data_IF_828595486197
#
_entry.id   IF_828595486197
#
_cell.length_a   1.000
_cell.length_b   1.000
_cell.length_c   1.000
_cell.angle_alpha   90.00
_cell.angle_beta   90.00
_cell.angle_gamma   90.00
#
_symmetry.space_group_name_H-M   'P 1'
#
loop_
_entity.id
_entity.type
_entity.pdbx_description
1 polymer ?
#
# COMPACT_ATOMS: atom_id res chain seq x y z
N UNK A 1 -13.89 -39.46 -18.62
CA UNK A 1 -14.39 -38.24 -18.32
C UNK A 1 -14.64 -38.22 -16.88
N UNK A 2 -15.05 -39.14 -15.99
CA UNK A 2 -15.00 -38.55 -14.93
C UNK A 2 -13.94 -38.22 -14.01
N UNK A 3 -12.75 -38.84 -14.39
CA UNK A 3 -11.25 -38.92 -13.63
C UNK A 3 -10.82 -37.21 -14.00
N UNK A 4 -11.12 -36.54 -14.83
CA UNK A 4 -11.01 -35.30 -15.83
C UNK A 4 -11.26 -34.61 -14.40
N UNK A 5 -12.74 -34.64 -14.39
CA UNK A 5 -13.47 -33.73 -13.18
C UNK A 5 -12.77 -33.81 -12.19
N UNK A 6 -12.62 -34.91 -11.15
CA UNK A 6 -11.74 -35.22 -10.34
C UNK A 6 -10.18 -34.10 -10.20
N UNK A 7 -9.59 -34.16 -11.08
CA UNK A 7 -8.21 -33.59 -11.21
C UNK A 7 -8.52 -32.39 -11.38
N UNK A 8 -9.64 -31.56 -12.07
CA UNK A 8 -9.88 -30.12 -12.49
C UNK A 8 -10.12 -29.54 -10.69
N UNK A 9 -11.16 -30.49 -9.87
CA UNK A 9 -11.26 -29.99 -8.70
C UNK A 9 -10.43 -30.00 -7.68
N UNK A 10 -9.48 -30.83 -7.92
CA UNK A 10 -8.76 -30.77 -7.22
C UNK A 10 -7.33 -29.58 -7.53
N UNK A 11 -7.37 -29.10 -8.43
CA UNK A 11 -6.23 -28.22 -8.93
C UNK A 11 -6.80 -26.71 -8.34
N UNK A 12 -8.77 -26.79 -8.87
CA UNK A 12 -8.89 -25.49 -8.43
C UNK A 12 -8.77 -25.35 -6.85
N UNK A 13 -9.32 -26.55 -5.96
CA UNK A 13 -8.79 -26.46 -4.39
C UNK A 13 -7.56 -25.68 -4.38
N UNK A 14 -6.84 -26.37 -4.49
CA UNK A 14 -4.96 -26.17 -4.73
C UNK A 14 -4.60 -24.77 -4.78
N UNK A 15 -5.31 -24.39 -5.72
CA UNK A 15 -5.40 -22.92 -6.55
C UNK A 15 -5.95 -21.80 -4.66
N UNK A 16 -6.93 -22.18 -4.83
CA UNK A 16 -7.73 -21.38 -3.34
C UNK A 16 -6.91 -21.90 -1.96
N UNK A 17 -6.54 -22.68 -2.21
CA UNK A 17 -5.53 -23.52 -0.60
C UNK A 17 -4.45 -21.95 -0.90
N UNK A 18 -3.75 -22.19 -2.47
CA UNK A 18 -2.09 -20.88 -2.06
C UNK A 18 -2.74 -19.39 -2.05
N UNK A 19 -4.23 -19.05 -3.08
CA UNK A 19 -4.08 -17.96 -2.45
C UNK A 19 -4.51 -17.49 -1.06
N UNK A 20 -5.32 -18.68 0.11
CA UNK A 20 -5.64 -18.14 1.40
C UNK A 20 -3.80 -18.17 2.19
N UNK A 21 -3.17 -18.78 2.08
CA UNK A 21 -1.97 -18.97 1.95
C UNK A 21 -0.94 -17.72 2.12
N UNK A 22 -1.05 -17.09 0.96
CA UNK A 22 -0.69 -15.73 0.43
C UNK A 22 -1.09 -14.64 1.32
N UNK A 23 -2.56 -14.77 1.30
CA UNK A 23 -3.41 -13.65 2.33
C UNK A 23 -2.84 -13.72 3.93
N UNK A 24 -3.00 -15.01 4.22
CA UNK A 24 -2.21 -15.11 5.61
C UNK A 24 -0.71 -14.62 5.82
N UNK A 25 -0.31 -15.12 4.86
CA UNK A 25 1.25 -14.21 4.83
C UNK A 25 1.19 -12.86 4.94
N UNK A 26 0.62 -12.11 4.19
CA UNK A 26 0.15 -10.43 4.21
C UNK A 26 -0.02 -10.17 5.19
N UNK A 27 -1.31 -10.72 5.64
CA UNK A 27 -1.69 -10.39 7.35
C UNK A 27 -1.03 -10.74 8.09
N UNK A 28 -0.21 -11.30 8.66
CA UNK A 28 0.61 -11.56 9.25
C UNK A 28 1.62 -10.73 9.63
N UNK A 29 2.50 -10.27 8.49
CA UNK A 29 3.26 -9.24 8.53
C UNK A 29 2.68 -7.44 8.81
N UNK A 30 1.69 -7.62 8.14
CA UNK A 30 1.23 -6.04 8.67
C UNK A 30 0.18 -6.26 10.33
N UNK A 31 -0.02 -7.36 10.44
CA UNK A 31 -0.48 -7.51 12.05
C UNK A 31 0.73 -7.21 13.03
N UNK A 32 1.67 -7.99 13.00
CA UNK A 32 3.47 -7.90 13.38
C UNK A 32 3.73 -6.56 13.27
N UNK A 33 3.50 -5.79 12.05
CA UNK A 33 4.18 -4.73 11.64
C UNK A 33 3.16 -3.29 12.91
N UNK A 34 2.10 -3.64 12.83
CA UNK A 34 0.94 -2.92 13.83
C UNK A 34 1.50 -3.32 15.37
N UNK A 35 1.26 -4.77 15.33
CA UNK A 35 1.82 -4.79 16.85
C UNK A 35 2.91 -4.31 17.32
N UNK A 36 4.19 -4.07 17.05
CA UNK A 36 5.36 -4.07 17.04
C UNK A 36 5.53 -2.24 17.17
N UNK A 37 4.47 -1.51 16.20
CA UNK A 37 4.65 -0.46 16.32
C UNK A 37 3.25 0.19 17.05
N UNK A 38 3.42 -0.19 18.19
CA UNK A 38 1.62 0.65 18.65
C UNK A 38 1.87 1.87 18.95
N UNK A 39 2.84 2.58 19.14
CA UNK A 39 3.51 4.43 19.63
C UNK A 39 4.52 3.89 18.66
N UNK A 40 4.64 5.09 18.15
CA UNK A 40 6.16 5.74 17.21
C UNK A 40 7.20 5.73 17.97
N UNK A 41 8.29 5.04 17.84
CA UNK A 41 9.62 5.04 18.27
C UNK A 41 10.01 6.49 18.64
N UNK A 42 10.21 7.24 19.31
CA UNK A 42 10.20 8.87 19.37
C UNK A 42 11.92 8.87 19.78
N UNK A 43 12.85 10.01 19.13
CA UNK A 43 13.95 10.02 19.59
C UNK A 43 14.33 10.88 18.78
N UNK A 44 15.67 11.90 19.19
CA UNK A 44 16.37 12.50 18.06
C UNK A 44 17.13 12.40 16.83
N UNK A 45 16.69 12.90 15.65
CA UNK A 45 17.83 12.82 14.96
C UNK A 45 19.07 12.31 14.77
N UNK A 46 19.53 13.24 15.69
CA UNK A 46 21.38 12.34 16.31
C UNK A 46 21.23 11.20 16.66
N UNK A 47 20.01 10.77 17.35
CA UNK A 47 19.93 9.15 18.47
C UNK A 47 20.25 8.50 16.51
N UNK A 48 19.13 8.63 16.05
CA UNK A 48 18.95 8.00 15.17
C UNK A 48 19.75 7.39 13.81
N UNK A 49 20.87 8.94 13.64
CA UNK A 49 22.30 8.82 12.62
C UNK A 49 22.90 7.62 13.25
N UNK A 50 22.91 7.58 14.86
CA UNK A 50 24.06 6.96 15.67
C UNK A 50 23.31 5.45 15.43
N UNK A 51 21.65 5.09 16.16
CA UNK A 51 21.26 3.89 16.85
C UNK A 51 20.76 3.46 15.31
N UNK A 52 20.22 3.95 14.56
CA UNK A 52 19.57 3.19 12.96
C UNK A 52 18.52 2.26 13.62
N UNK A 53 17.51 2.43 13.95
CA UNK A 53 16.99 1.31 14.54
C UNK A 53 15.79 0.75 13.97
N UNK A 54 15.66 -0.83 13.19
CA UNK A 54 14.68 -0.58 11.93
C UNK A 54 13.27 -0.83 12.73
N UNK A 55 12.80 0.27 12.55
CA UNK A 55 11.62 0.40 12.81
C UNK A 55 10.49 0.83 11.80
N UNK A 56 9.23 0.92 11.71
CA UNK A 56 8.71 1.12 10.42
C UNK A 56 7.41 2.34 11.04
N UNK A 57 8.13 2.93 12.18
CA UNK A 57 6.61 4.23 12.58
C UNK A 57 7.57 4.65 14.19
N UNK A 58 8.52 6.16 13.42
CA UNK A 58 9.44 6.95 14.11
C UNK A 58 8.64 8.57 14.25
N UNK A 59 9.26 8.71 15.47
CA UNK A 59 8.64 10.37 15.30
C UNK A 59 10.24 10.74 16.40
N UNK A 60 10.76 11.06 14.79
CA UNK A 60 12.34 12.04 14.78
C UNK A 60 11.92 13.71 15.76
N UNK A 61 12.59 13.80 16.65
CA UNK A 61 12.85 15.70 17.02
C UNK A 61 14.24 16.32 16.75
N UNK A 62 14.46 17.64 16.52
CA UNK A 62 15.09 18.85 16.32
C UNK A 62 15.63 17.79 14.93
N UNK A 63 14.48 18.06 13.89
CA UNK A 63 14.53 17.65 12.38
C UNK A 63 14.34 19.16 11.95
N UNK A 64 15.71 19.67 11.37
CA UNK A 64 15.81 20.76 10.62
C UNK A 64 15.25 20.41 9.20
N UNK A 65 14.64 21.11 8.18
CA UNK A 65 14.59 21.39 7.28
C UNK A 65 14.25 22.42 6.00
N UNK A 66 15.07 22.27 5.15
CA UNK A 66 15.18 23.32 3.93
C UNK A 66 14.24 22.24 2.76
N UNK A 67 13.01 23.25 2.97
CA UNK A 67 12.44 22.83 1.71
C UNK A 67 12.85 23.28 0.47
N UNK A 68 13.67 23.95 0.02
CA UNK A 68 14.40 24.83 -0.75
C UNK A 68 15.03 23.42 -2.07
N UNK A 69 15.71 22.54 -1.08
CA UNK A 69 16.31 21.26 -1.10
C UNK A 69 14.93 19.99 -1.69
N UNK A 70 14.19 20.51 -2.06
CA UNK A 70 12.48 19.50 -2.14
C UNK A 70 13.52 19.04 -3.62
N UNK A 71 13.02 17.75 -3.74
CA UNK A 71 13.16 16.66 -4.75
C UNK A 71 11.77 16.35 -5.21
N UNK A 72 11.36 16.36 -6.78
CA UNK A 72 10.09 16.15 -7.33
C UNK A 72 10.79 14.07 -7.89
N UNK A 73 9.22 13.47 -6.97
CA UNK A 73 9.42 11.88 -7.90
C UNK A 73 8.27 11.93 -8.51
N UNK A 74 8.70 11.25 -10.01
CA UNK A 74 7.34 11.40 -10.75
C UNK A 74 6.91 9.76 -11.04
N UNK A 75 5.75 9.64 -11.16
CA UNK A 75 5.24 8.31 -11.52
C UNK A 75 5.64 7.67 -12.66
N UNK A 76 6.18 5.99 -12.57
CA UNK A 76 6.59 5.09 -13.46
C UNK A 76 5.59 5.37 -14.82
N UNK A 77 6.26 5.90 -16.02
CA UNK A 77 5.40 5.60 -16.83
C UNK A 77 4.75 7.12 -17.04
N UNK A 78 4.70 8.07 -16.78
CA UNK A 78 4.18 8.97 -16.45
C UNK A 78 4.88 10.63 -16.31
N UNK A 79 5.92 11.00 -16.96
CA UNK A 79 6.30 12.34 -16.46
C UNK A 79 5.84 13.40 -16.18
N UNK A 80 4.59 13.12 -16.27
CA UNK A 80 3.50 14.95 -16.30
C UNK A 80 2.83 14.61 -14.47
N UNK A 81 3.20 13.36 -14.30
CA UNK A 81 2.41 12.81 -12.75
C UNK A 81 3.09 12.85 -12.07
N UNK A 82 3.28 13.99 -10.60
CA UNK A 82 4.28 14.09 -9.47
C UNK A 82 3.84 12.91 -8.74
N UNK A 83 4.97 12.20 -8.23
CA UNK A 83 4.47 10.89 -7.14
C UNK A 83 4.10 11.74 -5.82
N UNK A 84 5.23 12.36 -5.58
CA UNK A 84 5.21 12.91 -4.40
C UNK A 84 6.83 13.95 -3.80
N UNK A 85 6.39 14.77 -3.02
CA UNK A 85 7.69 15.67 -2.82
C UNK A 85 8.11 15.33 -1.43
N UNK A 86 9.59 15.20 -1.62
CA UNK A 86 11.04 14.93 -0.98
C UNK A 86 11.90 15.95 -0.14
N UNK A 87 11.84 15.67 1.06
CA UNK A 87 12.62 17.14 0.98
C UNK A 87 13.67 16.49 2.48
N UNK A 88 15.10 16.75 2.12
CA UNK A 88 15.86 15.76 2.89
C UNK A 88 16.27 16.44 4.16
N UNK A 89 16.19 15.61 5.17
CA UNK A 89 15.94 16.03 7.12
C UNK A 89 17.27 15.93 7.73
N UNK A 90 17.90 17.14 8.02
CA UNK A 90 19.48 17.27 8.80
C UNK A 90 18.95 18.34 10.20
N UNK A 91 20.02 17.78 10.78
CA UNK A 91 20.57 17.91 12.34
C UNK A 91 21.14 19.70 12.24
N UNK A 92 21.24 19.84 11.00
CA UNK A 92 21.60 21.28 10.52
C UNK A 92 21.74 21.95 9.33
N UNK A 93 21.24 22.98 9.01
CA UNK A 93 20.70 23.64 7.75
C UNK A 93 21.60 23.38 6.73
N UNK A 94 22.90 23.67 7.20
CA UNK A 94 23.97 23.57 6.11
C UNK A 94 25.10 22.86 6.35
N UNK A 95 24.44 21.63 6.85
CA UNK A 95 25.42 19.96 6.83
C UNK A 95 25.46 19.73 5.43
N UNK A 96 27.03 19.57 4.66
CA UNK A 96 27.10 18.81 3.79
C UNK A 96 26.97 17.44 4.36
N UNK A 97 27.02 16.71 5.48
CA UNK A 97 26.56 15.14 5.32
C UNK A 97 26.00 14.45 4.67
N UNK A 98 26.45 13.04 4.64
CA UNK A 98 24.70 12.70 3.86
C UNK A 98 23.78 12.28 4.89
N UNK A 99 22.04 12.21 3.51
CA UNK A 99 21.18 12.58 3.72
C UNK A 99 21.14 10.88 4.31
N UNK A 100 20.25 10.92 5.66
CA UNK A 100 20.26 9.58 6.58
C UNK A 100 18.72 9.59 6.26
N UNK A 101 17.87 10.88 6.60
CA UNK A 101 16.63 10.84 6.37
C UNK A 101 15.81 11.57 5.44
N UNK A 102 14.76 11.08 4.87
CA UNK A 102 14.04 11.73 3.67
C UNK A 102 12.89 12.06 3.92
N UNK A 103 12.24 13.15 4.14
CA UNK A 103 10.70 13.09 4.45
C UNK A 103 9.91 13.55 2.99
N UNK A 104 8.78 12.98 2.98
CA UNK A 104 7.55 13.01 1.87
C UNK A 104 6.99 14.08 2.17
N UNK A 105 6.29 14.58 1.71
CA UNK A 105 5.70 16.26 2.07
C UNK A 105 4.26 15.32 1.87
N UNK A 106 3.25 15.64 2.82
CA UNK A 106 1.95 15.71 2.99
C UNK A 106 0.60 16.47 2.54
N UNK A 107 1.46 17.97 3.69
CA UNK A 107 0.89 19.03 3.51
C UNK A 107 0.28 19.77 2.15
N UNK A 108 -0.89 19.76 2.07
CA UNK A 108 -1.37 20.32 0.59
C UNK A 108 -1.13 21.79 0.64
N UNK A 109 -1.03 22.66 1.62
CA UNK A 109 -0.50 23.59 1.85
C UNK A 109 1.17 24.21 1.43
N UNK A 110 2.23 23.04 1.67
CA UNK A 110 3.16 23.36 1.47
C UNK A 110 3.58 22.67 0.32
N UNK A 111 3.01 22.02 -0.33
CA UNK A 111 2.49 21.58 -1.91
C UNK A 111 2.81 22.43 -2.84
N UNK A 112 1.57 23.46 -2.45
CA UNK A 112 0.79 24.30 -3.24
C UNK A 112 2.22 25.56 -3.36
N UNK A 113 3.09 25.72 -2.23
CA UNK A 113 3.94 26.34 -1.95
C UNK A 113 4.91 26.40 -2.66
N UNK A 114 5.71 25.13 -2.46
CA UNK A 114 6.56 24.54 -3.31
C UNK A 114 6.21 24.50 -4.87
N UNK A 115 5.07 24.03 -5.65
CA UNK A 115 4.38 24.20 -6.59
C UNK A 115 4.81 25.95 -7.05
N UNK A 116 4.63 26.94 -6.44
CA UNK A 116 5.16 28.15 -6.63
C UNK A 116 6.08 28.26 -6.83
N UNK A 117 7.18 28.17 -6.36
CA UNK A 117 8.42 28.05 -6.16
C UNK A 117 9.24 27.67 -7.31
N UNK A 118 8.90 26.67 -7.43
CA UNK A 118 9.40 25.04 -8.38
C UNK A 118 8.86 25.77 -10.09
N UNK A 119 7.63 26.47 -9.98
CA UNK A 119 6.81 27.12 -11.76
C UNK A 119 7.86 27.59 -12.37
N UNK A 120 7.89 27.30 -13.68
CA UNK A 120 8.89 27.95 -14.23
C UNK A 120 8.47 29.14 -14.91
N UNK A 121 7.95 29.59 -14.57
CA UNK A 121 7.45 31.02 -15.04
C UNK A 121 8.00 32.18 -14.06
N UNK A 122 8.27 31.72 -12.80
CA UNK A 122 9.25 32.62 -12.18
C UNK A 122 10.28 33.25 -12.45
N UNK A 123 10.94 34.40 -12.15
CA UNK A 123 12.38 34.98 -12.63
C UNK A 123 13.27 34.18 -11.13
N UNK A 124 14.21 34.07 -11.56
CA UNK A 124 15.01 33.55 -9.85
C UNK A 124 15.33 34.70 -8.64
N UNK A 125 15.57 35.42 -9.37
CA UNK A 125 15.06 37.17 -8.15
C UNK A 125 13.86 37.07 -7.27
N UNK A 126 12.61 36.94 -8.24
CA UNK A 126 11.26 36.70 -7.90
C UNK A 126 11.11 35.35 -6.69
N UNK A 127 11.33 34.47 -7.23
CA UNK A 127 11.83 32.76 -6.53
C UNK A 127 12.79 33.23 -4.91
N UNK A 128 13.75 33.86 -5.20
CA UNK A 128 14.31 34.37 -4.16
C UNK A 128 13.69 35.28 -3.18
N UNK A 129 12.94 36.17 -3.53
CA UNK A 129 11.92 37.39 -3.08
C UNK A 129 10.87 36.27 -1.84
N UNK A 130 10.12 35.57 -2.56
CA UNK A 130 9.57 34.24 -2.02
C UNK A 130 9.88 33.44 -1.18
N UNK A 131 10.82 32.65 -1.52
CA UNK A 131 12.05 32.20 -0.28
C UNK A 131 12.32 32.87 1.22
N UNK A 132 12.47 34.51 0.25
CA UNK A 132 13.17 34.86 2.01
C UNK A 132 11.59 35.82 2.39
N UNK A 133 10.91 35.95 1.90
CA UNK A 133 9.05 36.22 2.09
C UNK A 133 8.44 35.25 3.31
N UNK A 134 9.17 33.90 3.04
CA UNK A 134 8.57 32.65 3.55
C UNK A 134 9.45 32.29 4.19
N UNK A 135 10.51 32.96 4.81
CA UNK A 135 11.77 32.06 5.54
C UNK A 135 11.75 30.88 6.27
N UNK A 136 10.53 31.35 7.43
CA UNK A 136 10.07 30.54 8.42
C UNK A 136 8.97 29.07 8.15
N UNK A 137 8.97 29.56 6.91
CA UNK A 137 7.91 28.99 6.35
C UNK A 137 9.11 27.59 5.67
N UNK A 138 10.07 27.95 5.10
CA UNK A 138 10.53 26.94 4.16
C UNK A 138 12.22 26.48 5.09
N UNK A 139 12.42 26.90 6.16
CA UNK A 139 13.66 27.19 7.08
C UNK A 139 13.33 26.54 8.23
N UNK A 140 13.00 25.38 8.94
CA UNK A 140 12.35 25.12 10.14
C UNK A 140 12.29 24.37 10.70
N UNK A 141 13.06 24.18 11.91
CA UNK A 141 12.85 22.67 13.05
C UNK A 141 11.41 22.19 13.19
N UNK A 142 11.34 20.89 12.91
CA UNK A 142 9.93 20.15 13.15
C UNK A 142 10.20 19.42 14.34
N UNK A 143 8.68 18.52 14.77
CA UNK A 143 8.82 17.53 14.82
C UNK A 143 8.21 16.53 13.35
N UNK A 144 8.98 15.54 13.18
CA UNK A 144 8.98 14.97 12.13
C UNK A 144 7.98 13.22 12.68
N UNK A 145 6.75 13.18 12.27
CA UNK A 145 6.74 11.89 12.87
C UNK A 145 5.70 11.01 11.62
N UNK A 146 5.77 9.82 11.30
CA UNK A 146 5.35 9.19 9.97
C UNK A 146 5.74 7.84 9.79
N UNK A 147 5.48 7.47 8.98
CA UNK A 147 5.74 5.55 8.70
C UNK A 147 6.91 6.22 7.71
N UNK A 148 7.96 4.65 7.74
CA UNK A 148 8.98 4.51 7.13
C UNK A 148 8.78 4.20 6.06
N UNK A 149 8.56 4.18 4.91
CA UNK A 149 8.27 3.93 3.46
C UNK A 149 9.08 3.41 2.78
N UNK A 150 10.38 3.45 2.79
CA UNK A 150 11.67 2.76 2.31
C UNK A 150 12.97 3.20 3.63
N UNK A 151 13.52 1.77 3.29
CA UNK A 151 14.72 1.92 4.34
C UNK A 151 15.35 1.04 3.67
N UNK A 152 16.99 0.96 4.86
CA UNK A 152 17.98 -0.18 4.17
C UNK A 152 17.35 -1.84 4.26
N UNK A 153 18.13 -2.35 3.42
CA UNK A 153 18.32 -3.87 2.89
C UNK A 153 16.65 -3.47 1.88
N UNK A 154 16.40 -2.88 1.68
CA UNK A 154 14.64 -2.87 0.34
C UNK A 154 15.06 -2.21 -0.67
N UNK A 155 15.71 -2.32 -1.21
CA UNK A 155 15.94 -2.04 -2.92
C UNK A 155 14.57 -1.51 -3.59
N UNK A 156 13.92 -0.61 -3.01
CA UNK A 156 12.28 0.10 -3.85
C UNK A 156 12.68 0.72 -5.08
N UNK A 157 11.80 1.10 -5.78
CA UNK A 157 11.84 1.69 -6.81
C UNK A 157 11.79 3.01 -6.41
N UNK A 158 11.54 3.84 -5.21
CA UNK A 158 11.21 5.05 -4.28
C UNK A 158 12.63 5.54 -4.37
N UNK A 159 13.30 4.41 -3.74
CA UNK A 159 14.84 4.84 -3.20
C UNK A 159 16.24 4.73 -4.59
N UNK A 160 15.60 3.86 -5.61
CA UNK A 160 16.51 4.47 -6.55
C UNK A 160 16.03 5.33 -7.17
N UNK A 161 14.69 6.25 -7.82
CA UNK A 161 14.79 7.02 -8.26
C UNK A 161 15.25 8.27 -7.50
N UNK A 162 15.27 8.30 -5.67
CA UNK A 162 15.85 8.92 -5.18
C UNK A 162 17.28 9.62 -5.28
N UNK A 163 17.67 8.02 -5.47
CA UNK A 163 18.98 7.82 -5.54
C UNK A 163 19.84 8.58 -7.05
N UNK A 164 18.68 8.43 -7.81
CA UNK A 164 19.12 9.17 -8.86
C UNK A 164 19.37 11.01 -9.07
N UNK A 165 18.66 11.34 -7.77
CA UNK A 165 18.86 13.05 -7.49
C UNK A 165 20.27 13.17 -6.67
N UNK A 166 20.24 14.65 -7.27
CA UNK A 166 21.45 15.53 -6.42
C UNK A 166 21.62 15.52 -5.66
N UNK A 167 20.83 14.65 -4.35
CA UNK A 167 20.80 14.78 -2.98
C UNK A 167 22.43 13.52 -2.58
N UNK A 168 23.24 13.89 -1.81
CA UNK A 168 24.15 12.88 -1.43
C UNK A 168 23.12 11.75 -0.07
N UNK A 169 22.46 11.16 -0.82
CA UNK A 169 21.74 10.11 0.65
C UNK A 169 23.09 8.80 0.76
N UNK A 170 23.22 8.92 2.28
CA UNK A 170 23.19 7.62 2.80
C UNK A 170 22.79 6.39 2.04
N UNK A 171 23.78 5.20 1.98
CA UNK A 171 23.34 3.79 1.38
C UNK A 171 22.21 3.37 2.34
N UNK A 172 22.02 3.68 3.12
CA UNK A 172 21.18 3.09 4.06
C UNK A 172 20.14 4.09 4.66
N UNK A 173 20.04 5.34 4.04
CA UNK A 173 18.83 6.16 4.05
C UNK A 173 17.15 5.69 3.83
N UNK A 174 16.72 6.45 5.20
CA UNK A 174 15.40 6.05 4.70
C UNK A 174 14.42 7.26 4.70
N UNK A 175 13.16 6.49 3.91
CA UNK A 175 11.48 7.78 3.71
C UNK A 175 10.62 7.38 4.48
N UNK A 176 10.07 8.79 5.15
CA UNK A 176 8.86 8.65 6.37
C UNK A 176 8.29 9.66 5.36
N UNK A 177 6.73 8.79 5.57
CA UNK A 177 5.87 9.34 5.08
C UNK A 177 5.03 10.58 6.13
N UNK A 178 5.36 11.20 6.21
CA UNK A 178 4.68 12.08 7.67
C UNK A 178 3.30 12.79 7.70
N UNK A 179 2.99 12.18 8.98
CA UNK A 179 1.89 11.81 9.42
C UNK A 179 1.11 11.07 9.27
N UNK A 180 1.63 9.45 8.08
CA UNK A 180 0.81 8.56 8.02
C UNK A 180 1.15 7.24 9.40
N UNK A 181 0.47 6.70 9.76
CA UNK A 181 0.21 5.37 10.65
C UNK A 181 0.23 4.50 10.10
N UNK A 182 0.60 3.41 10.84
CA UNK A 182 0.63 2.07 10.54
C UNK A 182 -0.98 1.71 10.82
N UNK A 183 -1.53 1.01 9.78
CA UNK A 183 -3.17 0.94 9.81
C UNK A 183 -3.05 -0.72 9.45
N UNK A 184 -4.17 -1.01 10.38
CA UNK A 184 -4.40 -2.63 10.59
C UNK A 184 -5.33 -2.84 9.77
N UNK A 185 -6.17 -1.89 8.78
CA UNK A 185 -6.77 -1.73 7.50
C UNK A 185 -6.47 -3.02 6.39
N UNK A 186 -5.82 -2.47 6.21
CA UNK A 186 -4.77 -3.31 5.28
C UNK A 186 -4.65 -5.23 5.60
N UNK A 187 -4.30 -5.38 6.81
CA UNK A 187 -4.05 -6.42 7.76
C UNK A 187 -5.36 -7.13 7.48
N UNK A 188 -6.41 -6.49 8.11
CA UNK A 188 -7.91 -6.97 8.60
C UNK A 188 -8.15 -7.57 7.18
N UNK A 189 -8.00 -6.72 5.83
CA UNK A 189 -9.23 -6.65 4.10
C UNK A 189 -8.33 -8.22 3.91
N UNK A 190 -6.95 -8.22 3.64
CA UNK A 190 -5.80 -9.39 3.57
C UNK A 190 -6.40 -10.81 4.69
N UNK A 191 -6.75 -10.48 5.69
CA UNK A 191 -7.43 -11.80 6.31
C UNK A 191 -8.57 -12.31 5.85
N UNK A 192 -9.87 -11.10 5.52
CA UNK A 192 -11.31 -11.27 5.28
C UNK A 192 -11.03 -12.00 3.60
N UNK A 193 -10.06 -11.55 3.15
CA UNK A 193 -9.92 -11.99 1.69
C UNK A 193 -9.87 -13.69 1.78
N UNK A 194 -8.59 -13.96 2.70
CA UNK A 194 -7.88 -15.25 2.90
C UNK A 194 -9.11 -16.00 3.47
N UNK A 195 -9.86 -15.67 4.42
CA UNK A 195 -11.22 -16.82 4.95
C UNK A 195 -12.19 -16.76 3.74
N UNK A 196 -12.48 -16.01 2.70
CA UNK A 196 -13.22 -16.11 1.82
C UNK A 196 -12.71 -17.34 0.38
N UNK A 197 -11.41 -16.51 0.25
CA UNK A 197 -11.04 -18.16 -0.18
C UNK A 197 -10.67 -19.14 0.07
N UNK A 198 -10.43 -19.93 1.66
CA UNK A 198 -10.95 -20.99 2.31
C UNK A 198 -12.54 -21.41 1.93
N UNK A 199 -13.52 -20.65 2.17
CA UNK A 199 -14.63 -20.81 2.16
C UNK A 199 -15.21 -21.10 0.73
N UNK A 200 -14.71 -20.68 -0.21
CA UNK A 200 -14.92 -21.24 -1.80
C UNK A 200 -14.07 -22.27 -2.10
N UNK A 201 -12.60 -22.70 -1.41
CA UNK A 201 -11.78 -23.27 -1.50
C UNK A 201 -12.64 -24.86 -0.64
N UNK A 202 -13.31 -24.79 0.30
CA UNK A 202 -14.00 -25.80 0.90
C UNK A 202 -15.60 -25.88 0.19
N UNK A 203 -16.06 -24.92 0.04
CA UNK A 203 -17.60 -24.71 -0.82
C UNK A 203 -17.76 -25.56 -2.11
N UNK A 204 -16.75 -25.55 -3.17
CA UNK A 204 -16.27 -25.85 -4.28
C UNK A 204 -16.31 -27.19 -3.98
N UNK A 205 -16.48 -28.32 -2.43
CA UNK A 205 -16.55 -29.77 -2.74
C UNK A 205 -17.67 -30.47 -2.45
N UNK A 206 -18.91 -29.58 -2.53
CA UNK A 206 -20.39 -30.54 -2.95
C UNK A 206 -20.19 -31.48 -4.08
N UNK A 207 -20.25 -32.34 -3.44
CA UNK A 207 -20.03 -33.75 -4.74
C UNK A 207 -21.73 -33.70 -4.97
N UNK A 208 -21.44 -33.56 -6.57
CA UNK A 208 -23.30 -33.15 -7.06
C UNK A 208 -24.35 -33.52 -6.41
N UNK A 209 -25.04 -32.72 -5.69
CA UNK A 209 -26.71 -33.41 -5.41
C UNK A 209 -26.92 -33.54 -6.77
N UNK A 210 -27.05 -34.76 -7.36
CA UNK A 210 -27.94 -35.83 -8.05
C UNK A 210 -29.18 -35.23 -8.14
N UNK A 211 -29.33 -34.09 -9.09
CA UNK A 211 -30.70 -33.17 -9.25
C UNK A 211 -31.18 -34.92 -9.96
N UNK A 212 -31.72 -35.69 -8.31
CA UNK A 212 -33.10 -36.49 -9.00
C UNK A 212 -34.20 -36.41 -9.69
N UNK A 213 -33.87 -35.95 -11.00
CA UNK A 213 -34.68 -35.33 -12.20
C UNK A 213 -36.26 -36.46 -12.32
N UNK A 214 -36.75 -36.08 -11.48
CA UNK A 214 -38.21 -36.14 -11.00
C UNK A 214 -38.89 -37.43 -12.51
N UNK A 215 -38.11 -38.50 -12.09
CA UNK A 215 -38.87 -39.88 -12.46
C UNK A 215 -40.33 -40.08 -12.04
N UNK A 216 -40.71 -39.19 -12.72
CA UNK A 216 -42.38 -39.35 -12.21
C UNK A 216 -43.36 -38.35 -12.53
N UNK A 217 -43.63 -38.87 -13.70
CA UNK A 217 -44.65 -38.78 -14.91
C UNK A 217 -44.80 -39.56 -15.75
N UNK A 218 -45.35 -41.31 -15.27
CA UNK A 218 -46.02 -41.62 -16.34
C UNK A 218 -47.13 -41.11 -17.41
N UNK A 219 -47.17 -41.25 -18.57
CA UNK A 219 -48.32 -40.76 -19.02
C UNK A 219 -49.82 -41.76 -18.59
N UNK A 220 -50.69 -41.03 -18.03
CA UNK A 220 -51.76 -41.42 -18.01
C UNK A 220 -52.99 -42.20 -19.06
N UNK A 221 -52.98 -43.36 -19.66
CA UNK A 221 -53.51 -43.91 -21.03
C UNK A 221 -54.73 -43.38 -20.86
N UNK A 222 -55.33 -42.89 -22.10
CA UNK A 222 -56.64 -42.57 -22.52
C UNK A 222 -57.61 -43.79 -22.24
N UNK A 223 -58.41 -43.21 -21.53
CA UNK A 223 -59.84 -43.56 -21.13
C UNK A 223 -60.71 -43.70 -22.26
N UNK A 224 -60.64 -45.40 -23.20
CA UNK A 224 -61.82 -45.38 -23.91
C UNK A 224 -63.43 -45.36 -23.58
N UNK A 225 -63.84 -44.40 -24.21
CA UNK A 225 -65.35 -44.11 -23.81
C UNK A 225 -66.07 -44.94 -24.43
N UNK A 226 -66.90 -45.71 -24.17
CA UNK A 226 -67.54 -46.72 -23.97
C UNK A 226 -69.07 -46.42 -24.39
N UNK A 227 -69.39 -46.23 -25.94
CA UNK A 227 -70.77 -46.42 -26.36
C UNK A 227 -72.02 -47.38 -25.82
N UNK A 228 -72.42 -46.83 -25.28
CA UNK A 228 -74.32 -47.65 -25.07
C UNK A 228 -75.18 -47.42 -25.84
N UNK A 229 -74.80 -49.53 -26.13
CA UNK A 229 -75.80 -49.62 -27.12
C UNK A 229 -77.36 -49.55 -27.13
N UNK A 230 -77.76 -49.42 -28.05
CA UNK A 230 -79.37 -49.55 -28.54
C UNK A 230 -79.74 -50.69 -28.45
N UNK A 231 -80.95 -50.95 -27.80
CA UNK A 231 -82.11 -51.68 -28.34
C UNK A 231 -83.37 -51.82 -26.99
N UNK A 232 -84.42 -52.30 -27.40
CA UNK A 232 -85.55 -52.12 -28.50
C UNK A 232 -86.83 -50.89 -28.80
#
# INVERSE_FOLDING_TARGET
>A
MALYKRVIGLLIRLVWFFVFAVCLWFSAREIRTWHQNREPLSLTLDTYVQKRPDVAWLSLSHCRINYTETTLVYKSGDPNSVEGYYVPVRTNFYDDSPVFVVKKIASREQIDLLEKLLSRDISEAESKKIALAHHDAFFREELISGLVIAGPGHDTPLRRKLAETRLELDPDFIVIDAGRKPTLKAGLLFLSCGLIALIIGISSFQPGKEVESNRGGEPEPDREEATPDEEP
#
